data_IF_856875653628
#
_entry.id   IF_856875653628
#
_cell.length_a   1.000
_cell.length_b   1.000
_cell.length_c   1.000
_cell.angle_alpha   90.00
_cell.angle_beta   90.00
_cell.angle_gamma   90.00
#
_symmetry.space_group_name_H-M   'P 1'
#
loop_
_entity.id
_entity.type
_entity.pdbx_description
1 polymer ?
#
# COMPACT_ATOMS: atom_id res chain seq x y z
N UNK A 1 -20.61 15.46 -19.67
CA UNK A 1 -19.74 14.58 -20.19
C UNK A 1 -18.33 14.35 -18.93
N UNK A 2 -18.63 13.57 -18.25
CA UNK A 2 -17.63 13.03 -17.69
C UNK A 2 -15.77 13.47 -18.20
N UNK A 3 -14.77 13.23 -17.81
CA UNK A 3 -13.53 13.45 -18.77
C UNK A 3 -12.94 11.77 -18.38
N UNK A 4 -12.80 10.76 -19.82
CA UNK A 4 -12.07 9.92 -19.14
C UNK A 4 -11.01 9.65 -18.24
N UNK A 5 -11.22 9.46 -17.06
CA UNK A 5 -10.72 8.91 -16.35
C UNK A 5 -9.25 8.53 -16.96
N UNK A 6 -7.92 8.81 -16.47
CA UNK A 6 -6.84 7.75 -16.68
C UNK A 6 -6.87 6.59 -16.24
N UNK A 7 -6.29 5.57 -16.95
CA UNK A 7 -5.81 4.49 -16.40
C UNK A 7 -5.38 4.22 -15.30
N UNK A 8 -5.85 3.63 -14.55
CA UNK A 8 -5.20 3.33 -12.87
C UNK A 8 -5.84 4.60 -11.69
N UNK A 9 -6.59 5.38 -12.29
CA UNK A 9 -7.23 6.49 -11.39
C UNK A 9 -8.86 5.97 -11.27
N UNK A 10 -8.59 5.34 -9.57
CA UNK A 10 -9.91 5.37 -9.32
C UNK A 10 -10.98 6.06 -9.25
N UNK A 11 -12.47 5.85 -9.77
CA UNK A 11 -13.54 6.34 -9.32
C UNK A 11 -13.41 7.53 -8.52
N UNK A 12 -12.93 8.50 -8.25
CA UNK A 12 -13.15 8.93 -7.15
C UNK A 12 -13.86 10.17 -6.21
N UNK A 13 -14.33 10.11 -5.40
CA UNK A 13 -14.58 10.94 -4.67
C UNK A 13 -13.65 12.39 -4.71
N UNK A 14 -14.04 13.42 -5.48
CA UNK A 14 -13.20 14.39 -5.33
C UNK A 14 -12.35 14.39 -4.21
N UNK A 15 -11.27 14.99 -4.24
CA UNK A 15 -9.97 15.13 -3.36
C UNK A 15 -10.94 15.97 -2.04
N UNK A 16 -11.19 17.00 -2.31
CA UNK A 16 -11.81 17.78 -1.49
C UNK A 16 -12.88 16.75 -0.40
N UNK A 17 -13.81 16.43 -1.06
CA UNK A 17 -14.84 15.90 -0.48
C UNK A 17 -14.02 14.16 0.85
N UNK A 18 -13.18 14.06 -0.08
CA UNK A 18 -12.37 12.89 0.96
C UNK A 18 -12.00 13.39 1.76
N UNK A 19 -10.76 14.55 1.76
CA UNK A 19 -10.54 15.60 3.08
C UNK A 19 -10.86 15.90 4.19
N UNK A 20 -12.60 16.14 3.53
CA UNK A 20 -14.10 16.33 4.35
C UNK A 20 -14.51 15.68 5.36
N UNK A 21 -14.66 14.37 4.40
CA UNK A 21 -14.78 12.99 4.85
C UNK A 21 -14.12 12.00 5.98
N UNK A 22 -12.22 12.46 5.52
CA UNK A 22 -11.68 12.06 6.85
C UNK A 22 -11.80 12.85 8.08
N UNK A 23 -11.90 14.12 7.81
CA UNK A 23 -11.94 15.31 8.99
C UNK A 23 -13.23 14.50 9.65
N UNK A 24 -14.36 14.90 9.33
CA UNK A 24 -15.41 13.92 9.78
C UNK A 24 -15.42 12.90 10.83
N UNK A 25 -14.68 11.75 10.43
CA UNK A 25 -14.34 10.54 11.01
C UNK A 25 -13.32 10.61 11.64
N UNK A 26 -12.30 11.37 12.12
CA UNK A 26 -11.29 11.91 12.51
C UNK A 26 -9.87 11.16 12.44
N UNK A 27 -9.77 10.80 10.92
CA UNK A 27 -8.94 10.15 10.03
C UNK A 27 -7.91 10.83 9.83
N UNK A 28 -6.73 10.32 10.28
CA UNK A 28 -5.30 11.66 9.84
C UNK A 28 -5.08 11.62 8.43
N UNK A 29 -4.06 12.44 7.76
CA UNK A 29 -3.65 12.21 6.38
C UNK A 29 -3.15 10.66 6.00
N UNK A 30 -3.32 11.02 4.72
CA UNK A 30 -2.56 10.43 3.46
C UNK A 30 -1.00 10.70 4.01
N UNK A 31 0.05 9.41 3.59
CA UNK A 31 1.22 9.90 3.78
C UNK A 31 1.89 9.47 2.92
N UNK A 32 2.26 9.90 2.01
CA UNK A 32 3.62 9.47 0.81
C UNK A 32 4.60 8.80 1.41
N UNK A 33 4.70 7.63 0.84
CA UNK A 33 5.91 6.68 1.20
C UNK A 33 7.13 7.55 0.33
N UNK A 34 7.99 8.06 0.69
CA UNK A 34 9.36 8.48 0.47
C UNK A 34 10.28 8.41 1.01
N UNK A 35 11.20 7.75 0.45
CA UNK A 35 12.87 7.75 1.54
C UNK A 35 13.42 8.44 1.00
N UNK A 36 13.55 9.78 0.10
CA UNK A 36 14.79 10.00 -0.78
C UNK A 36 14.59 11.95 0.05
N UNK A 37 14.17 11.75 1.23
CA UNK A 37 14.08 13.13 1.84
C UNK A 37 15.39 13.53 2.57
N UNK A 38 15.78 14.71 2.41
CA UNK A 38 17.22 14.85 2.69
C UNK A 38 17.75 14.38 4.40
N UNK A 39 19.25 14.23 4.54
CA UNK A 39 19.11 14.16 5.94
C UNK A 39 19.65 15.37 7.01
N UNK A 40 18.93 15.27 7.75
CA UNK A 40 18.58 16.06 8.75
C UNK A 40 17.31 16.41 8.98
N UNK A 41 16.55 16.33 7.97
CA UNK A 41 14.69 16.57 8.10
C UNK A 41 13.81 15.05 8.39
N UNK A 42 13.22 15.15 9.74
CA UNK A 42 12.06 13.93 9.57
C UNK A 42 11.30 13.83 8.28
N UNK A 43 11.30 12.94 7.88
CA UNK A 43 10.08 12.92 6.76
C UNK A 43 8.98 12.47 7.44
N UNK A 44 7.77 13.25 6.32
CA UNK A 44 6.56 12.48 6.41
C UNK A 44 6.53 11.17 6.79
N UNK A 45 7.18 10.23 6.66
CA UNK A 45 6.76 8.78 6.67
C UNK A 45 7.47 8.74 7.58
N UNK A 46 8.36 8.92 8.11
CA UNK A 46 9.53 8.75 9.55
C UNK A 46 8.71 9.36 10.74
N UNK A 47 8.19 10.64 10.42
CA UNK A 47 6.71 10.84 11.62
C UNK A 47 6.01 10.13 11.70
N UNK A 48 5.35 9.58 10.73
CA UNK A 48 4.24 9.29 10.64
C UNK A 48 4.44 7.59 11.40
N UNK A 49 5.77 6.50 10.97
CA UNK A 49 6.27 5.38 11.82
C UNK A 49 6.43 5.84 13.17
N UNK A 50 7.27 7.05 13.77
CA UNK A 50 7.59 7.09 14.77
C UNK A 50 6.48 7.25 15.87
N UNK A 51 5.32 8.06 15.18
CA UNK A 51 3.73 8.04 16.48
C UNK A 51 3.20 6.85 16.00
N UNK A 52 3.80 5.84 16.05
CA UNK A 52 2.75 4.90 15.99
C UNK A 52 3.41 3.91 17.62
N UNK A 53 1.87 3.88 18.40
CA UNK A 53 2.36 3.26 19.91
C UNK A 53 2.56 2.13 19.68
N UNK A 54 2.22 1.04 18.71
CA UNK A 54 2.37 -0.49 18.12
C UNK A 54 3.22 -0.55 16.70
N UNK A 55 3.97 -1.17 16.30
CA UNK A 55 4.18 -1.19 14.96
C UNK A 55 4.39 -2.44 14.71
N UNK A 56 3.98 -3.65 15.55
CA UNK A 56 3.76 -4.77 15.28
C UNK A 56 1.89 -5.29 14.52
N UNK A 57 2.33 -5.68 13.31
CA UNK A 57 1.52 -6.02 12.19
C UNK A 57 0.72 -7.34 12.83
N UNK A 58 -0.84 -7.22 13.24
CA UNK A 58 -1.43 -8.46 13.57
C UNK A 58 -2.07 -9.02 12.19
N UNK A 59 -2.48 -8.06 11.25
CA UNK A 59 -2.99 -8.73 9.86
C UNK A 59 -2.84 -8.14 8.64
N UNK A 60 -2.68 -8.63 7.56
CA UNK A 60 -2.69 -8.35 6.11
C UNK A 60 -3.49 -8.91 5.08
N UNK A 61 -4.60 -7.71 4.52
CA UNK A 61 -5.28 -8.26 3.07
C UNK A 61 -5.11 -7.71 2.00
N UNK A 62 -4.88 -8.70 0.93
CA UNK A 62 -4.79 -8.38 -0.75
C UNK A 62 -6.14 -8.02 -0.58
N UNK A 63 -6.49 -6.98 -1.00
CA UNK A 63 -7.63 -6.32 -1.49
C UNK A 63 -8.03 -6.15 -3.04
N UNK A 64 -8.88 -5.95 -4.25
CA UNK A 64 -9.22 -5.63 -5.24
C UNK A 64 -10.62 -4.86 -5.30
N UNK A 65 -10.99 -3.81 -5.60
CA UNK A 65 -11.97 -2.98 -6.01
C UNK A 65 -12.39 -3.63 -6.99
N UNK A 66 -14.05 -3.39 -6.84
CA UNK A 66 -14.98 -4.21 -8.01
C UNK A 66 -15.27 -3.43 -8.89
N UNK A 67 -15.17 -1.90 -8.24
CA UNK A 67 -15.60 -1.05 -10.20
C UNK A 67 -14.52 -1.35 -11.15
N UNK A 68 -15.02 -1.02 -12.11
CA UNK A 68 -14.13 -0.67 -13.17
C UNK A 68 -13.71 0.22 -14.10
N UNK A 69 -12.62 -0.05 -14.73
CA UNK A 69 -12.50 -0.60 -15.80
C UNK A 69 -10.65 -1.75 -14.79
N UNK A 70 -10.06 -0.96 -14.19
CA UNK A 70 -8.82 -1.22 -13.65
C UNK A 70 -9.10 -2.25 -12.15
N UNK A 71 -9.95 -2.39 -11.92
CA UNK A 71 -10.17 -3.69 -11.06
C UNK A 71 -8.93 -2.97 -9.88
N UNK A 72 -9.12 -2.25 -9.26
CA UNK A 72 -7.28 -1.76 -8.52
C UNK A 72 -7.05 -2.71 -7.43
N UNK A 73 -5.80 -3.26 -6.63
CA UNK A 73 -5.31 -3.69 -5.95
C UNK A 73 -4.23 -3.05 -5.25
N UNK A 74 -4.73 -3.23 -3.92
CA UNK A 74 -3.98 -2.36 -2.59
C UNK A 74 -4.19 -3.96 -1.25
N UNK A 75 -3.05 -3.07 -0.65
CA UNK A 75 -3.13 -3.41 0.58
C UNK A 75 -3.71 -3.01 2.14
N UNK A 76 -4.51 -3.82 2.76
CA UNK A 76 -5.01 -2.87 4.28
C UNK A 76 -4.04 -4.00 5.41
N UNK A 77 -3.15 -3.01 6.23
CA UNK A 77 -3.07 -4.01 7.12
C UNK A 77 -3.41 -3.48 8.80
N UNK A 78 -3.60 -4.05 9.87
CA UNK A 78 -4.16 -3.97 10.62
C UNK A 78 -2.85 -4.17 12.41
N UNK A 79 -2.53 -3.18 12.87
CA UNK A 79 -1.48 -2.89 13.64
C UNK A 79 -2.03 -3.77 15.20
N UNK A 80 -1.42 -4.28 16.26
CA UNK A 80 -2.07 -5.22 17.23
C UNK A 80 -2.43 -3.81 18.30
N UNK A 81 -2.76 -4.37 19.07
CA UNK A 81 -3.51 -3.66 20.29
C UNK A 81 -4.20 -2.59 19.92
N UNK A 82 -4.57 -2.19 19.20
CA UNK A 82 -5.79 -0.98 18.48
C UNK A 82 -4.91 -0.25 17.43
N UNK A 83 -3.61 -0.46 17.04
CA UNK A 83 -3.04 0.55 16.73
C UNK A 83 -3.13 1.07 15.62
N UNK A 84 -4.66 0.31 15.02
CA UNK A 84 -5.17 0.94 13.99
C UNK A 84 -5.04 0.04 12.07
N UNK A 85 -6.08 0.79 11.39
CA UNK A 85 -5.85 0.07 10.22
C UNK A 85 -5.71 0.84 9.40
N UNK A 86 -5.13 0.64 8.43
CA UNK A 86 -4.05 0.97 7.27
C UNK A 86 -4.15 0.88 6.32
N UNK A 87 -4.12 1.65 4.99
CA UNK A 87 -4.21 0.72 3.62
C UNK A 87 -2.89 1.53 2.64
N UNK A 88 -2.25 0.72 2.24
CA UNK A 88 -1.27 0.68 1.21
C UNK A 88 -1.38 0.74 -0.02
N UNK A 89 -1.24 1.58 -0.92
CA UNK A 89 -1.22 1.90 -2.34
C UNK A 89 -0.38 2.52 -3.04
N UNK A 90 -0.27 1.81 -3.99
CA UNK A 90 0.59 2.57 -5.44
C UNK A 90 -0.26 2.87 -6.55
N UNK A 91 -0.40 4.25 -7.30
CA UNK A 91 -1.11 5.30 -7.81
C UNK A 91 -0.68 5.57 -9.24
N UNK A 92 -1.10 6.20 -9.89
CA UNK A 92 -0.76 7.53 -10.70
C UNK A 92 -1.41 8.67 -9.76
N UNK A 93 -0.17 9.97 -10.20
CA UNK A 93 0.06 10.88 -9.34
C UNK A 93 -1.74 11.36 -9.65
N UNK A 94 -2.59 12.06 -9.08
CA UNK A 94 -3.93 12.99 -8.90
C UNK A 94 -3.46 14.14 -9.91
N UNK A 95 -2.43 14.78 -9.93
CA UNK A 95 -2.24 16.08 -10.69
C UNK A 95 -0.99 15.07 -11.87
N UNK A 96 -0.70 14.41 -12.41
CA UNK A 96 -0.08 13.56 -13.58
C UNK A 96 0.15 14.34 -14.77
N UNK A 97 0.40 15.16 -15.19
CA UNK A 97 0.71 15.91 -16.27
C UNK A 97 0.81 15.49 -17.35
N UNK A 98 1.38 13.84 -18.06
CA UNK A 98 2.01 13.20 -18.62
C UNK A 98 0.84 11.29 -18.37
N UNK A 99 0.14 11.39 -18.05
CA UNK A 99 -0.36 9.89 -18.00
C UNK A 99 -0.34 9.15 -19.10
N UNK A 100 -0.44 9.24 -19.93
CA UNK A 100 0.05 8.13 -20.99
C UNK A 100 1.22 7.66 -21.29
N UNK A 101 2.43 8.07 -20.50
CA UNK A 101 3.50 8.19 -20.32
C UNK A 101 3.60 6.68 -19.46
N UNK A 102 2.42 6.33 -18.63
CA UNK A 102 2.35 4.88 -18.09
C UNK A 102 2.39 3.79 -19.09
N UNK A 103 2.23 4.36 -20.13
CA UNK A 103 2.03 2.91 -20.93
C UNK A 103 3.29 2.77 -21.83
N UNK A 104 4.29 3.51 -21.50
CA UNK A 104 5.69 3.34 -22.26
C UNK A 104 6.36 2.67 -20.93
N UNK A 105 7.69 2.43 -21.10
CA UNK A 105 8.94 1.49 -20.36
C UNK A 105 9.47 2.23 -19.59
N UNK A 106 9.50 3.48 -19.97
CA UNK A 106 9.80 4.42 -18.99
C UNK A 106 9.18 4.39 -17.84
N UNK A 107 8.10 4.74 -17.78
CA UNK A 107 6.85 4.91 -17.04
C UNK A 107 7.29 6.74 -16.42
N UNK A 108 6.14 6.39 -15.08
CA UNK A 108 6.03 7.88 -14.37
C UNK A 108 6.40 7.51 -13.19
N UNK A 109 6.42 8.89 -12.26
CA UNK A 109 6.88 8.31 -11.03
C UNK A 109 5.72 7.99 -10.06
N UNK A 110 6.12 6.52 -9.74
CA UNK A 110 4.97 5.90 -8.89
C UNK A 110 4.32 6.92 -7.56
N UNK A 111 3.46 6.96 -7.70
CA UNK A 111 2.55 7.63 -6.09
C UNK A 111 2.05 5.91 -4.85
N UNK A 112 3.30 6.19 -3.78
CA UNK A 112 3.11 5.19 -3.23
C UNK A 112 2.66 5.66 -1.47
N UNK A 113 1.36 5.39 -1.14
CA UNK A 113 1.00 6.10 -0.20
C UNK A 113 0.20 5.05 0.89
N UNK A 114 0.28 5.80 2.11
CA UNK A 114 -0.57 4.54 3.27
C UNK A 114 -1.19 5.79 3.92
N UNK A 115 -2.12 5.30 4.40
CA UNK A 115 -3.62 6.19 4.65
C UNK A 115 -4.38 4.98 6.10
N UNK A 116 -4.71 5.99 6.63
CA UNK A 116 -5.80 5.19 8.02
C UNK A 116 -7.17 4.99 7.49
N UNK A 117 -7.62 4.00 7.30
CA UNK A 117 -9.14 3.27 7.01
C UNK A 117 -9.80 3.01 8.87
N UNK A 118 -10.99 3.07 8.46
CA UNK A 118 -11.78 2.45 9.89
C UNK A 118 -12.20 1.21 9.89
N UNK A 119 -12.51 0.45 8.74
CA UNK A 119 -12.75 -0.76 7.90
C UNK A 119 -11.88 -1.32 7.38
N UNK A 120 -11.68 -2.62 7.28
CA UNK A 120 -11.13 -3.50 5.73
C UNK A 120 -11.40 -3.45 4.38
N UNK A 121 -12.62 -2.87 4.49
CA UNK A 121 -13.49 -2.26 3.38
C UNK A 121 -14.34 -1.52 3.78
N UNK A 122 -13.14 0.18 3.86
CA UNK A 122 -13.74 1.42 4.04
C UNK A 122 -14.60 2.00 3.54
N UNK A 123 -15.87 2.53 3.49
CA UNK A 123 -16.65 3.06 2.24
C UNK A 123 -16.24 4.02 1.99
N UNK A 124 -15.11 4.96 2.80
CA UNK A 124 -14.17 5.95 2.06
C UNK A 124 -13.58 5.67 0.53
N UNK A 125 -13.61 4.41 0.11
CA UNK A 125 -12.94 4.30 -1.52
C UNK A 125 -14.19 3.14 -1.71
N UNK A 126 -13.99 2.80 -2.79
CA UNK A 126 -14.67 2.30 -3.79
C UNK A 126 -15.21 0.56 -2.86
N UNK A 127 -15.94 -0.43 -3.07
CA UNK A 127 -16.15 -1.60 -2.17
C UNK A 127 -15.22 -2.14 -3.03
N UNK A 128 -14.37 -3.57 -2.07
CA UNK A 128 -13.47 -4.00 -2.95
C UNK A 128 -13.41 -5.73 -2.08
N UNK A 129 -13.05 -6.81 -2.80
CA UNK A 129 -12.84 -8.41 -2.68
C UNK A 129 -11.86 -8.50 -1.71
N UNK A 130 -12.18 -9.31 -0.61
CA UNK A 130 -10.76 -9.52 -0.04
C UNK A 130 -10.08 -10.98 -0.91
N UNK A 131 -8.86 -11.01 -1.78
CA UNK A 131 -8.26 -12.09 -2.34
C UNK A 131 -7.40 -12.54 -1.17
N UNK A 132 -6.86 -12.09 -0.50
CA UNK A 132 -6.21 -12.79 0.48
C UNK A 132 -6.08 -12.22 2.04
N UNK A 133 -5.92 -12.92 3.07
CA UNK A 133 -6.05 -12.39 4.36
C UNK A 133 -4.95 -13.43 4.85
N UNK A 134 -3.55 -12.88 5.71
CA UNK A 134 -3.04 -13.15 6.33
C UNK A 134 -2.93 -13.14 7.99
N UNK A 135 -3.43 -13.88 9.16
CA UNK A 135 -3.05 -13.20 10.14
C UNK A 135 -1.66 -13.65 11.08
N UNK A 136 -1.02 -12.72 11.25
CA UNK A 136 0.55 -12.95 12.01
C UNK A 136 0.16 -13.92 12.93
N UNK A 137 0.68 -15.33 13.63
CA UNK A 137 0.58 -15.69 15.09
C UNK A 137 2.15 -15.47 15.38
N UNK A 138 3.46 -14.50 14.48
CA UNK A 138 4.79 -14.10 15.26
C UNK A 138 4.29 -12.96 14.67
N UNK A 139 5.58 -12.19 15.49
CA UNK A 139 5.82 -11.11 15.28
C UNK A 139 6.61 -10.49 14.54
N UNK A 140 5.86 -9.35 13.50
CA UNK A 140 5.43 -8.81 12.50
C UNK A 140 5.91 -7.34 12.31
N UNK A 141 6.93 -6.72 12.32
CA UNK A 141 7.20 -5.23 12.32
C UNK A 141 6.48 -4.97 11.00
N UNK A 142 6.12 -3.35 11.19
CA UNK A 142 5.86 -2.28 10.31
C UNK A 142 6.96 -2.07 9.37
N UNK A 143 8.04 -2.02 9.86
CA UNK A 143 9.20 -1.62 9.48
C UNK A 143 9.61 -2.75 8.04
N UNK A 144 8.95 -3.97 8.19
CA UNK A 144 9.47 -5.15 7.00
C UNK A 144 8.20 -4.77 5.93
N UNK A 145 7.21 -4.64 5.73
CA UNK A 145 6.64 -3.50 5.23
C UNK A 145 7.19 -2.17 4.33
N UNK A 146 7.43 -1.25 5.29
CA UNK A 146 8.41 -0.24 4.83
C UNK A 146 9.67 -0.74 3.90
N UNK A 147 10.65 -1.77 4.79
CA UNK A 147 11.62 -2.48 3.83
C UNK A 147 10.89 -2.76 2.44
N UNK A 148 9.96 -3.45 2.30
CA UNK A 148 9.70 -4.07 0.95
C UNK A 148 9.47 -2.49 0.22
N UNK A 149 8.67 -1.67 0.94
CA UNK A 149 8.23 -0.49 -0.35
C UNK A 149 9.27 0.33 -0.91
N UNK A 150 10.70 0.57 -0.01
CA UNK A 150 11.51 0.94 -0.02
C UNK A 150 12.79 0.36 -1.22
N UNK A 151 12.99 -1.22 -0.97
CA UNK A 151 13.56 -2.46 -2.17
C UNK A 151 12.46 -2.10 -3.04
N UNK A 152 11.67 -1.72 -3.51
CA UNK A 152 10.41 -1.59 -4.65
C UNK A 152 11.24 0.00 -5.45
N UNK A 153 11.03 1.05 -4.59
CA UNK A 153 11.54 2.35 -5.16
C UNK A 153 12.82 2.71 -5.28
N UNK A 154 13.64 1.69 -4.60
CA UNK A 154 15.19 1.78 -4.69
C UNK A 154 15.72 0.88 -6.09
N UNK A 155 14.76 -0.02 -6.89
CA UNK A 155 14.88 -1.13 -7.59
C UNK A 155 14.48 -0.16 -9.22
N UNK A 156 15.46 -0.47 -10.11
CA UNK A 156 16.15 0.81 -10.96
C UNK A 156 15.06 0.44 -11.94
N UNK A 157 13.86 -0.60 -12.51
CA UNK A 157 13.10 -0.96 -13.02
C UNK A 157 11.46 -0.55 -12.52
N UNK A 158 11.66 -1.10 -11.19
CA UNK A 158 9.99 -0.72 -10.20
C UNK A 158 10.04 0.35 -9.24
N UNK A 159 10.83 1.26 -9.32
CA UNK A 159 10.41 2.57 -8.88
C UNK A 159 9.64 3.43 -9.61
N UNK A 160 9.15 3.07 -10.92
CA UNK A 160 8.34 3.61 -11.70
C UNK A 160 6.82 3.04 -11.71
N UNK A 161 6.06 3.97 -11.96
CA UNK A 161 4.72 3.24 -12.67
C UNK A 161 4.81 3.06 -14.02
N UNK A 162 4.03 1.95 -14.36
CA UNK A 162 3.48 1.46 -15.57
C UNK A 162 2.36 0.93 -15.30
N UNK A 163 1.61 0.99 -16.23
CA UNK A 163 0.11 0.02 -16.70
C UNK A 163 0.59 -1.18 -16.96
N UNK A 164 1.74 -1.39 -17.53
CA UNK A 164 1.95 -3.13 -18.32
C UNK A 164 2.92 -3.95 -16.98
N UNK A 165 3.56 -3.13 -16.14
CA UNK A 165 4.57 -3.38 -15.39
C UNK A 165 4.87 -2.10 -13.95
N UNK A 166 4.39 -2.91 -12.99
CA UNK A 166 5.26 -2.14 -11.59
C UNK A 166 3.88 -1.31 -11.38
N UNK A 167 2.46 -1.62 -11.94
CA UNK A 167 1.54 -1.40 -11.25
C UNK A 167 1.07 -1.44 -9.86
N UNK A 168 -0.32 -0.90 -9.64
CA UNK A 168 -0.42 -1.93 -7.79
C UNK A 168 -1.02 -3.23 -7.87
N UNK A 169 -0.90 -3.98 -8.85
CA UNK A 169 -0.85 -5.29 -8.92
C UNK A 169 0.40 -6.03 -8.52
N UNK A 170 1.18 -5.14 -9.11
CA UNK A 170 2.68 -5.78 -8.40
C UNK A 170 3.15 -5.84 -7.55
N UNK A 171 2.70 -4.19 -6.87
CA UNK A 171 2.94 -3.55 -5.33
C UNK A 171 2.07 -4.22 -4.37
N UNK A 172 1.38 -4.51 -4.30
CA UNK A 172 0.27 -5.09 -3.54
C UNK A 172 0.57 -6.51 -3.24
N UNK A 173 0.93 -7.31 -4.38
CA UNK A 173 1.38 -8.73 -4.29
C UNK A 173 2.77 -8.66 -4.33
N UNK A 174 3.63 -7.97 -4.29
CA UNK A 174 4.89 -8.30 -3.89
C UNK A 174 4.94 -7.96 -2.43
N UNK A 175 4.49 -7.19 -1.79
CA UNK A 175 4.03 -6.87 -0.41
C UNK A 175 3.36 -8.14 0.40
N UNK A 176 2.47 -8.22 -0.12
CA UNK A 176 1.86 -9.56 0.70
C UNK A 176 3.05 -10.99 0.39
N UNK A 177 3.35 -11.05 -1.05
CA UNK A 177 4.84 -12.45 -0.95
C UNK A 177 5.39 -11.94 0.05
N UNK A 178 6.60 -10.99 0.11
CA UNK A 178 7.22 -10.79 1.28
C UNK A 178 7.29 -10.38 2.52
N UNK A 179 6.15 -10.01 2.95
CA UNK A 179 5.30 -9.82 4.46
C UNK A 179 4.71 -11.49 4.72
N UNK A 180 4.60 -12.25 4.12
CA UNK A 180 4.16 -13.38 4.16
C UNK A 180 5.52 -14.69 4.64
N UNK A 181 6.38 -14.12 3.67
CA UNK A 181 7.95 -14.72 3.71
C UNK A 181 8.56 -14.42 4.96
N UNK A 182 8.78 -13.02 4.54
CA UNK A 182 9.26 -12.67 6.02
C UNK A 182 8.89 -12.82 7.60
N UNK A 183 7.51 -13.36 7.31
CA UNK A 183 6.83 -13.71 8.57
C UNK A 183 7.15 -15.28 9.16
N UNK A 184 7.97 -16.01 7.98
CA UNK A 184 8.07 -17.30 8.20
C UNK A 184 9.29 -17.68 8.89
N UNK A 185 9.31 -18.91 9.90
CA UNK A 185 10.29 -19.00 11.44
C UNK A 185 10.57 -20.61 10.33
N UNK A 186 11.96 -20.03 9.74
CA UNK A 186 12.84 -20.73 9.11
C UNK A 186 13.58 -21.63 9.79
N UNK A 187 13.63 -21.53 11.15
CA UNK A 187 14.11 -22.14 12.32
C UNK A 187 12.98 -23.55 12.50
N UNK A 188 11.84 -23.47 12.47
CA UNK A 188 10.64 -24.53 12.33
C UNK A 188 10.33 -25.35 11.20
N UNK A 189 10.92 -24.89 9.98
CA UNK A 189 10.99 -25.58 8.60
C UNK A 189 11.58 -26.64 8.54
N UNK A 190 13.05 -26.29 9.64
CA UNK A 190 13.62 -27.60 9.21
C UNK A 190 13.34 -28.73 9.88
N UNK A 191 12.16 -29.03 11.00
CA UNK A 191 11.77 -30.49 11.03
C UNK A 191 10.61 -31.12 9.49
N UNK A 192 10.45 -30.50 8.80
CA UNK A 192 9.90 -31.09 7.77
C UNK A 192 10.46 -31.69 6.62
N UNK A 193 12.07 -31.45 6.75
CA UNK A 193 12.78 -32.37 5.64
C UNK A 193 13.71 -33.17 6.98
N UNK A 194 13.14 -33.62 7.56
CA UNK A 194 14.00 -34.32 8.12
C UNK A 194 13.15 -35.58 8.72
N UNK A 195 12.28 -35.86 7.70
CA UNK A 195 11.65 -37.22 7.82
C UNK A 195 11.85 -38.51 6.76
N UNK A 196 13.18 -38.86 6.42
CA UNK A 196 13.36 -40.18 6.02
C UNK A 196 14.19 -41.18 6.75
#
# INVERSE_FOLDING_TARGET
MSRPSAPGVSVDISDAAKVAARRIRRLGKAVLIDFTTEAGTDSELMAWYRSRSDRLVRALQLRREREGPYFHQFVVFELKDGGGLFRIDRRLRPDEDTPLNSLKDEGIPAYDTIEPVVAWDDPLFPASDCLISIEFKVDVYLTLILKICRAIQEHPLAKVYTLQRYNCYFFAQTIMLWAAYGAIDWTSTGTWLSVS
#
